data_IF_707205769912
#
_entry.id   IF_707205769912
#
_cell.length_a   1.000
_cell.length_b   1.000
_cell.length_c   1.000
_cell.angle_alpha   90.00
_cell.angle_beta   90.00
_cell.angle_gamma   90.00
#
_symmetry.space_group_name_H-M   'P 1'
#
loop_
_entity.id
_entity.type
_entity.pdbx_description
1 polymer ?
#
# COMPACT_ATOMS: atom_id res chain seq x y z
N UNK A 1 52.17 -17.25 -14.36
CA UNK A 1 52.16 -16.13 -14.60
C UNK A 1 50.80 -16.46 -16.18
N UNK A 2 49.96 -15.69 -15.70
CA UNK A 2 49.09 -14.42 -15.96
C UNK A 2 47.99 -14.48 -14.80
N UNK A 3 47.83 -12.84 -14.70
CA UNK A 3 46.70 -12.82 -13.48
C UNK A 3 45.30 -12.73 -13.90
N UNK A 4 44.06 -13.40 -13.52
CA UNK A 4 42.91 -12.71 -14.13
C UNK A 4 42.41 -11.75 -13.49
N UNK A 5 42.14 -10.62 -14.14
CA UNK A 5 41.30 -9.30 -12.96
C UNK A 5 39.76 -9.85 -13.27
N UNK A 6 39.20 -9.28 -12.32
CA UNK A 6 37.29 -9.73 -11.86
C UNK A 6 36.84 -8.60 -12.50
N UNK A 7 35.83 -8.81 -13.56
CA UNK A 7 35.07 -7.54 -13.80
C UNK A 7 33.89 -7.65 -13.08
N UNK A 8 33.40 -6.90 -11.99
CA UNK A 8 32.29 -7.05 -11.60
C UNK A 8 31.01 -6.74 -12.50
N UNK A 9 30.26 -7.61 -12.49
CA UNK A 9 28.39 -6.87 -12.21
C UNK A 9 27.45 -8.14 -12.60
N UNK A 10 26.79 -8.43 -11.32
CA UNK A 10 25.89 -9.39 -11.12
C UNK A 10 24.62 -9.54 -12.03
N UNK A 11 24.76 -11.02 -13.05
CA UNK A 11 23.36 -11.26 -13.36
C UNK A 11 22.91 -12.43 -12.41
N UNK A 12 22.32 -11.77 -11.83
CA UNK A 12 21.38 -12.62 -10.40
C UNK A 12 20.57 -13.99 -11.11
N UNK A 13 20.92 -14.94 -11.09
CA UNK A 13 20.38 -15.85 -11.41
C UNK A 13 18.60 -15.96 -11.44
N UNK A 14 17.66 -15.57 -12.09
CA UNK A 14 15.85 -15.90 -11.84
C UNK A 14 16.07 -17.34 -11.63
N UNK A 15 16.06 -17.45 -10.12
CA UNK A 15 15.36 -19.38 -9.51
C UNK A 15 13.87 -18.80 -9.29
N UNK A 16 13.20 -19.05 -11.13
CA UNK A 16 12.01 -19.46 -10.39
C UNK A 16 11.41 -20.80 -9.87
N UNK A 17 10.87 -20.17 -8.83
CA UNK A 17 10.82 -21.55 -7.64
C UNK A 17 9.58 -21.83 -8.21
N UNK A 18 8.93 -23.14 -8.59
CA UNK A 18 7.67 -23.83 -8.96
C UNK A 18 7.55 -24.29 -8.08
N UNK A 19 6.22 -23.31 -7.29
CA UNK A 19 5.15 -23.72 -6.01
C UNK A 19 3.89 -23.98 -6.80
N UNK A 20 3.55 -25.63 -7.07
CA UNK A 20 2.58 -25.92 -7.38
C UNK A 20 1.76 -25.53 -5.95
N UNK A 21 0.40 -24.55 -5.70
CA UNK A 21 -1.05 -25.34 -4.99
C UNK A 21 -2.03 -25.64 -6.11
N UNK A 22 -2.46 -27.13 -5.45
CA UNK A 22 -3.42 -27.96 -6.18
C UNK A 22 -4.43 -27.21 -6.69
N UNK A 23 -5.40 -28.22 -7.28
CA UNK A 23 -6.24 -27.91 -8.36
C UNK A 23 -7.66 -27.23 -7.61
N UNK A 24 -7.48 -27.10 -5.96
CA UNK A 24 -8.80 -26.56 -5.16
C UNK A 24 -8.47 -24.91 -4.59
N UNK A 25 -8.45 -24.08 -5.13
CA UNK A 25 -8.38 -22.99 -4.50
C UNK A 25 -9.88 -22.33 -5.14
N UNK A 26 -10.68 -22.59 -4.04
CA UNK A 26 -11.86 -22.05 -4.13
C UNK A 26 -11.61 -20.50 -3.85
N UNK A 27 -11.85 -19.75 -4.72
CA UNK A 27 -12.44 -18.39 -4.79
C UNK A 27 -13.34 -17.98 -3.76
N UNK A 28 -12.71 -17.24 -3.08
CA UNK A 28 -13.26 -16.76 -1.33
C UNK A 28 -12.29 -16.67 -0.59
N UNK A 29 -11.33 -17.24 -0.27
CA UNK A 29 -10.26 -16.48 0.80
C UNK A 29 -8.52 -16.30 0.72
N UNK A 30 -8.88 -14.76 0.11
CA UNK A 30 -7.31 -14.01 -0.35
C UNK A 30 -7.46 -13.68 0.90
N UNK A 31 -6.87 -14.65 2.08
CA UNK A 31 -6.63 -14.01 3.03
C UNK A 31 -5.10 -13.19 3.64
N UNK A 32 -5.41 -11.77 4.05
CA UNK A 32 -4.21 -10.66 3.64
C UNK A 32 -2.84 -11.33 4.25
N UNK A 33 -2.49 -12.30 5.41
CA UNK A 33 -1.62 -12.97 5.75
C UNK A 33 -0.39 -13.34 4.52
N UNK A 34 -1.14 -14.02 3.46
CA UNK A 34 -0.04 -14.48 2.43
C UNK A 34 0.45 -14.01 1.18
N UNK A 35 -0.45 -12.43 1.41
CA UNK A 35 0.17 -11.28 0.35
C UNK A 35 1.16 -10.51 0.80
N UNK A 36 1.43 -10.28 2.01
CA UNK A 36 2.96 -9.48 2.33
C UNK A 36 3.81 -10.20 2.33
N UNK A 37 4.32 -11.32 2.13
CA UNK A 37 5.88 -11.90 2.00
C UNK A 37 5.83 -11.80 0.51
N UNK A 38 4.85 -11.77 -0.56
CA UNK A 38 4.59 -12.10 -1.88
C UNK A 38 4.92 -10.35 -2.76
N UNK A 39 4.62 -9.51 -1.40
CA UNK A 39 4.26 -8.08 -1.55
C UNK A 39 6.24 -7.53 -1.92
N UNK A 40 6.90 -8.19 -0.21
CA UNK A 40 7.69 -7.89 0.51
C UNK A 40 9.06 -8.36 -0.93
N UNK A 41 8.61 -9.69 -1.54
CA UNK A 41 9.69 -10.42 -2.08
C UNK A 41 9.30 -9.59 -3.74
N UNK A 42 8.72 -8.91 -4.00
CA UNK A 42 8.70 -8.11 -4.83
C UNK A 42 8.69 -6.60 -5.42
N UNK A 43 9.15 -6.24 -4.12
CA UNK A 43 9.55 -4.79 -3.65
C UNK A 43 11.32 -4.94 -3.60
N UNK A 44 11.66 -6.16 -3.97
CA UNK A 44 13.88 -6.46 -4.12
C UNK A 44 13.88 -5.35 -5.55
N UNK A 45 12.70 -5.26 -6.10
CA UNK A 45 13.00 -4.23 -7.35
C UNK A 45 12.70 -2.53 -7.29
N UNK A 46 14.01 -2.59 -7.25
CA UNK A 46 14.49 -0.72 -7.24
C UNK A 46 13.24 0.20 -8.08
N UNK A 47 11.95 -0.24 -9.19
CA UNK A 47 10.87 0.14 -9.47
C UNK A 47 9.81 -0.27 -9.33
N UNK A 48 9.38 -0.17 -8.13
CA UNK A 48 8.15 -0.73 -7.48
C UNK A 48 6.94 0.30 -7.53
N UNK A 49 5.69 -0.19 -8.36
CA UNK A 49 4.79 0.49 -8.66
C UNK A 49 3.97 1.07 -7.70
N UNK A 50 3.41 2.08 -7.50
CA UNK A 50 2.60 2.91 -6.21
C UNK A 50 1.58 1.85 -5.78
N UNK A 51 0.72 1.54 -6.71
CA UNK A 51 -0.02 0.36 -6.64
C UNK A 51 0.04 -0.87 -5.81
N UNK A 52 1.27 -1.75 -5.18
CA UNK A 52 2.24 -2.08 -4.32
C UNK A 52 2.20 -1.72 -3.48
N UNK A 53 3.03 -0.83 -3.28
CA UNK A 53 2.65 0.00 -1.77
C UNK A 53 1.33 0.29 -0.93
N UNK A 54 0.03 0.87 -1.88
CA UNK A 54 -0.92 0.71 -1.38
C UNK A 54 -1.31 -0.57 -1.36
N UNK A 55 -0.97 -1.94 -1.60
CA UNK A 55 -1.66 -3.18 -1.21
C UNK A 55 -0.89 -3.59 -0.33
N UNK A 56 0.47 -3.39 0.40
CA UNK A 56 1.15 -3.41 1.25
C UNK A 56 0.91 -2.29 2.73
N UNK A 57 0.42 -1.22 2.37
CA UNK A 57 -0.52 -0.43 3.19
C UNK A 57 -1.66 -1.32 4.06
N UNK A 58 -2.55 -1.84 3.06
CA UNK A 58 -3.80 -2.60 3.79
C UNK A 58 -3.20 -3.67 4.28
N UNK A 59 -2.55 -4.37 3.59
CA UNK A 59 -2.23 -5.55 4.55
C UNK A 59 -1.73 -5.45 5.84
N UNK A 60 -1.10 -4.20 6.19
CA UNK A 60 -0.12 -4.04 6.73
C UNK A 60 -1.37 -3.79 7.86
N UNK A 61 -2.17 -2.89 7.40
CA UNK A 61 -3.32 -2.15 8.72
C UNK A 61 -4.31 -3.26 8.84
N UNK A 62 -4.74 -4.53 8.43
CA UNK A 62 -5.29 -5.49 9.06
C UNK A 62 -4.83 -6.35 9.57
N UNK A 63 -2.97 -6.32 9.70
CA UNK A 63 -2.26 -7.03 10.58
C UNK A 63 -2.10 -6.08 12.04
N UNK A 64 -2.59 -4.90 11.83
CA UNK A 64 -2.92 -3.90 12.77
C UNK A 64 -1.24 -3.18 13.36
N UNK A 65 -0.74 -3.49 11.97
CA UNK A 65 0.63 -2.45 12.09
C UNK A 65 0.73 -0.94 11.21
N UNK A 66 -0.23 -0.76 11.74
CA UNK A 66 -0.73 0.72 11.36
C UNK A 66 0.53 1.86 10.95
N UNK A 67 1.48 1.85 11.74
CA UNK A 67 2.66 2.71 11.40
C UNK A 67 3.31 2.09 10.00
N UNK A 68 3.43 0.58 9.76
CA UNK A 68 4.20 0.29 8.88
C UNK A 68 3.23 0.50 7.79
N UNK A 69 1.58 0.79 7.72
CA UNK A 69 0.43 0.75 6.67
C UNK A 69 0.80 1.96 6.43
N UNK A 70 0.80 2.97 6.97
CA UNK A 70 1.11 4.59 6.74
C UNK A 70 2.34 4.89 6.15
N UNK A 71 3.66 4.25 6.37
CA UNK A 71 4.92 4.52 5.91
C UNK A 71 4.97 4.25 4.35
N UNK A 72 3.94 2.84 3.98
CA UNK A 72 4.13 2.30 2.85
C UNK A 72 2.96 3.08 1.85
N UNK A 73 1.68 3.80 2.59
CA UNK A 73 1.02 4.66 1.72
C UNK A 73 1.71 5.77 1.38
N UNK A 74 2.14 6.25 1.97
CA UNK A 74 3.06 7.99 2.25
C UNK A 74 4.21 7.55 1.12
N UNK A 75 5.04 6.66 1.10
CA UNK A 75 5.82 6.38 -0.02
C UNK A 75 5.35 5.81 -1.50
N UNK A 76 3.67 5.37 -1.49
CA UNK A 76 3.28 5.26 -2.77
C UNK A 76 2.91 6.93 -2.93
N UNK A 77 2.16 7.45 -2.28
CA UNK A 77 2.13 8.95 -2.78
C UNK A 77 3.11 10.07 -3.06
N UNK A 78 4.21 9.66 -2.50
CA UNK A 78 5.17 10.20 -3.14
C UNK A 78 5.74 9.85 -4.13
N UNK A 79 5.79 8.11 -4.73
CA UNK A 79 6.31 7.99 -5.69
C UNK A 79 5.39 8.02 -7.07
N UNK A 80 3.96 8.80 -6.73
CA UNK A 80 3.03 9.10 -7.57
C UNK A 80 1.95 10.17 -6.85
N UNK A 81 2.03 10.94 -6.54
CA UNK A 81 1.19 12.19 -5.97
C UNK A 81 -0.01 12.22 -6.73
N UNK A 82 -0.36 11.95 -7.87
CA UNK A 82 -1.76 11.97 -8.26
C UNK A 82 -2.31 10.38 -8.48
N UNK A 83 -1.77 9.42 -7.64
CA UNK A 83 -2.32 8.49 -7.67
C UNK A 83 -3.83 8.68 -6.53
N UNK A 84 -4.80 8.09 -7.35
CA UNK A 84 -6.18 8.18 -6.20
C UNK A 84 -6.48 7.81 -5.33
N UNK A 85 -5.19 6.28 -5.26
CA UNK A 85 -5.87 5.05 -4.35
C UNK A 85 -4.57 5.35 -3.35
N UNK A 86 -3.45 5.92 -4.07
CA UNK A 86 -2.14 6.12 -2.65
C UNK A 86 -2.91 7.42 -1.57
N UNK A 87 -3.27 8.22 -2.15
CA UNK A 87 -4.49 9.27 -1.00
C UNK A 87 -5.45 8.97 -0.23
N UNK A 88 -6.44 8.10 -0.90
CA UNK A 88 -7.83 6.98 -0.16
C UNK A 88 -6.94 6.49 0.75
N UNK A 89 -5.68 5.42 0.21
CA UNK A 89 -5.21 4.33 1.37
C UNK A 89 -4.71 5.05 2.52
N UNK A 90 -4.12 6.10 2.53
CA UNK A 90 -3.35 6.72 3.74
C UNK A 90 -4.66 7.24 3.99
N UNK A 91 -5.20 7.47 3.61
CA UNK A 91 -6.99 8.72 4.54
C UNK A 91 -7.58 7.34 5.36
N UNK A 92 -7.31 6.29 4.63
CA UNK A 92 -8.38 5.39 5.26
C UNK A 92 -7.13 5.02 6.93
N UNK A 93 -5.95 4.84 6.34
CA UNK A 93 -5.04 4.22 7.50
C UNK A 93 -4.87 5.29 8.30
N UNK A 94 -4.55 6.91 7.96
CA UNK A 94 -4.77 7.94 9.47
C UNK A 94 -6.10 7.91 9.80
N UNK A 95 -7.13 7.63 9.28
CA UNK A 95 -8.68 7.53 10.24
C UNK A 95 -8.45 6.33 11.21
N UNK A 96 -7.89 5.42 10.71
CA UNK A 96 -7.76 4.19 11.79
C UNK A 96 -7.14 4.28 13.21
N UNK A 97 -5.82 5.46 12.64
CA UNK A 97 -4.97 5.95 14.11
C UNK A 97 -5.76 7.26 14.67
N UNK A 98 -6.20 7.37 14.25
CA UNK A 98 -7.56 8.18 15.22
C UNK A 98 -6.86 9.82 14.38
N UNK A 99 -6.05 9.64 13.54
CA UNK A 99 -5.92 11.14 12.44
C UNK A 99 -7.29 11.56 11.95
N UNK A 100 -7.76 12.00 12.49
CA UNK A 100 -9.29 12.32 11.25
C UNK A 100 -8.54 13.49 11.08
N UNK A 101 -7.86 14.50 10.85
CA UNK A 101 -7.09 15.43 10.61
C UNK A 101 -6.74 15.31 9.35
N UNK A 102 -5.28 14.50 9.08
CA UNK A 102 -4.89 13.97 8.11
C UNK A 102 -5.76 13.33 7.23
N UNK A 103 -6.56 12.16 8.10
CA UNK A 103 -7.91 11.45 7.06
C UNK A 103 -8.24 12.79 6.24
N UNK A 104 -9.16 13.35 6.88
CA UNK A 104 -9.56 14.46 5.96
C UNK A 104 -9.18 15.47 4.47
N UNK A 105 -8.20 15.40 5.01
CA UNK A 105 -6.79 15.99 3.97
C UNK A 105 -6.64 14.87 2.70
N UNK A 106 -6.53 13.90 3.15
CA UNK A 106 -6.19 12.54 1.95
C UNK A 106 -7.40 12.32 1.54
N UNK A 107 -8.21 12.77 2.03
CA UNK A 107 -9.67 12.61 1.79
C UNK A 107 -10.60 13.61 0.61
N UNK A 108 -9.89 14.94 0.74
CA UNK A 108 -10.33 15.69 -0.04
C UNK A 108 -8.84 15.62 -1.40
N UNK A 109 -7.74 15.41 -1.37
CA UNK A 109 -6.60 15.28 -2.37
C UNK A 109 -7.09 14.19 -3.34
N UNK A 110 -7.70 13.34 -2.87
CA UNK A 110 -8.55 12.30 -3.85
C UNK A 110 -9.61 12.39 -4.17
N UNK A 111 -10.65 13.44 -3.65
CA UNK A 111 -11.65 14.07 -4.22
C UNK A 111 -11.53 14.78 -5.21
N UNK A 112 -10.28 15.98 -5.13
CA UNK A 112 -9.72 16.70 -6.32
C UNK A 112 -9.13 16.67 -7.69
N UNK A 113 -8.28 15.13 -7.23
CA UNK A 113 -8.08 14.07 -8.40
C UNK A 113 -9.10 13.39 -9.11
N UNK A 114 -9.90 12.38 -8.25
CA UNK A 114 -11.44 11.92 -8.59
C UNK A 114 -12.33 12.61 -7.68
N UNK A 115 -13.41 13.16 -8.38
CA UNK A 115 -14.89 13.85 -7.73
C UNK A 115 -15.95 13.06 -7.47
N UNK A 116 -15.52 11.93 -8.36
CA UNK A 116 -16.65 10.89 -8.32
C UNK A 116 -16.51 9.90 -8.06
N UNK A 117 -15.44 9.60 -7.01
CA UNK A 117 -14.66 8.81 -5.92
C UNK A 117 -16.08 8.38 -5.05
N UNK A 118 -16.68 7.17 -4.84
CA UNK A 118 -18.17 7.53 -4.25
C UNK A 118 -17.39 7.16 -2.36
N UNK A 119 -16.32 6.26 -2.68
CA UNK A 119 -15.45 5.68 -1.47
C UNK A 119 -15.20 7.11 -0.54
N UNK A 120 -14.27 7.77 -1.24
CA UNK A 120 -13.49 8.95 -0.25
C UNK A 120 -14.63 10.22 -0.02
N UNK A 121 -15.72 10.39 -0.54
CA UNK A 121 -16.99 11.29 -0.09
C UNK A 121 -17.67 10.38 1.59
N UNK A 122 -18.07 9.11 1.27
CA UNK A 122 -18.13 8.41 2.52
C UNK A 122 -17.52 8.84 3.42
N UNK A 123 -16.19 8.17 3.40
CA UNK A 123 -14.95 8.71 4.62
C UNK A 123 -14.69 9.64 4.65
N UNK A 124 -15.07 10.39 3.74
CA UNK A 124 -14.39 11.99 4.49
C UNK A 124 -16.23 12.30 5.02
N UNK A 125 -16.96 12.01 4.62
CA UNK A 125 -18.61 12.23 5.88
C UNK A 125 -18.28 11.61 7.15
N UNK A 126 -17.90 10.54 7.27
CA UNK A 126 -17.15 9.82 8.81
C UNK A 126 -16.27 10.40 9.46
N UNK A 127 -15.09 10.94 8.87
CA UNK A 127 -14.33 11.74 9.40
C UNK A 127 -14.62 12.90 9.69
N UNK A 128 -15.61 13.76 8.91
CA UNK A 128 -15.88 15.26 9.71
C UNK A 128 -16.89 14.68 11.02
N UNK A 129 -18.08 13.86 10.48
CA UNK A 129 -18.78 13.42 11.81
C UNK A 129 -17.84 13.13 13.34
N UNK A 130 -17.10 12.33 13.11
CA UNK A 130 -16.25 11.58 14.48
C UNK A 130 -15.13 12.93 14.54
N UNK A 131 -15.26 14.13 14.03
CA UNK A 131 -13.61 15.45 14.24
C UNK A 131 -15.18 16.35 15.15
N UNK A 132 -16.69 16.16 13.80
CA UNK A 132 -17.36 17.27 15.18
C UNK A 132 -17.59 16.70 16.44
N UNK A 133 -17.55 15.48 16.63
CA UNK A 133 -17.88 14.72 17.90
C UNK A 133 -17.05 15.04 18.89
N UNK A 134 -15.66 15.11 18.83
CA UNK A 134 -14.40 15.30 19.84
C UNK A 134 -14.17 17.29 19.82
N UNK A 135 -14.92 18.32 19.30
CA UNK A 135 -15.32 19.37 19.12
C UNK A 135 -15.77 20.15 20.23
N UNK A 136 -16.63 19.50 20.60
CA UNK A 136 -18.04 19.53 21.57
C UNK A 136 -17.89 19.49 22.92
#
# INVERSE_FOLDING_TARGET
MHRVRPLRRGRRQVIVAEWWLGPNCSAGDERPQDTEPAVRRTLEVDDTPPQLHVLLGQVLSEKGDLAGAESSCRTAVSLDPRHVEAHHGLGLILAQRGDLAGAEAEFRATLRLDPWQAKAHYNLGRCLHAGGDLAE
#
